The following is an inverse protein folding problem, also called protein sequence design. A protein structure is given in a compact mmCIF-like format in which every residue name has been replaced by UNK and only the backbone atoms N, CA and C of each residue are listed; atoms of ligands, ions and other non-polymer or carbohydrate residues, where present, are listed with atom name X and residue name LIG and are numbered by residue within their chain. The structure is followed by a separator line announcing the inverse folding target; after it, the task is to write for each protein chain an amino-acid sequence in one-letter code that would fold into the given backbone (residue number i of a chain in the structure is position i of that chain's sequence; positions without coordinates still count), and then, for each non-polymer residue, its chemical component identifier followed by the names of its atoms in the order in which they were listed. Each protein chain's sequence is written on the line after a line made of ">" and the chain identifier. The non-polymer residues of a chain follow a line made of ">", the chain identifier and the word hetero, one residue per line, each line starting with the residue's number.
data_IF_219635861744
#
_entry.id   IF_219635861744
#
_cell.length_a   1.000
_cell.length_b   1.000
_cell.length_c   1.000
_cell.angle_alpha   90.00
_cell.angle_beta   90.00
_cell.angle_gamma   90.00
#
_symmetry.space_group_name_H-M   'P 1'
#
loop_
_entity.id
_entity.type
_entity.pdbx_description
1 polymer ?
#
# COMPACT_ATOMS: atom_id res chain seq x y z
N UNK A 1 -19.24 14.68 -12.30
CA UNK A 1 -19.44 12.85 -11.63
C UNK A 1 -18.78 12.97 -10.43
N UNK A 2 -19.51 12.85 -9.52
CA UNK A 2 -19.24 12.48 -8.02
C UNK A 2 -17.98 11.27 -7.71
N UNK A 3 -17.08 11.51 -7.34
CA UNK A 3 -16.40 10.21 -6.90
C UNK A 3 -16.97 8.94 -5.98
N UNK A 4 -16.95 7.89 -5.52
CA UNK A 4 -17.64 7.10 -4.91
C UNK A 4 -19.34 6.75 -5.22
N UNK A 5 -19.85 7.39 -6.43
CA UNK A 5 -21.50 7.11 -6.43
C UNK A 5 -20.87 5.79 -7.72
N UNK A 6 -22.21 5.15 -7.86
CA UNK A 6 -22.40 4.31 -8.86
C UNK A 6 -23.88 4.77 -9.85
N UNK A 7 -23.22 4.83 -11.29
CA UNK A 7 -23.59 5.08 -12.11
C UNK A 7 -24.32 4.17 -13.20
N UNK A 8 -25.60 4.21 -13.85
CA UNK A 8 -25.54 3.68 -14.97
C UNK A 8 -24.89 4.33 -16.31
N UNK A 9 -24.31 3.22 -17.19
CA UNK A 9 -23.89 3.46 -18.12
C UNK A 9 -24.40 2.88 -19.75
N UNK A 10 -24.63 3.82 -20.48
CA UNK A 10 -25.26 3.27 -21.63
C UNK A 10 -24.25 2.02 -22.62
N UNK A 11 -24.39 1.51 -23.81
CA UNK A 11 -24.09 1.44 -24.62
C UNK A 11 -23.56 2.56 -25.94
N UNK A 12 -22.44 2.28 -26.71
CA UNK A 12 -21.58 3.84 -26.97
C UNK A 12 -21.07 4.91 -26.25
N UNK A 13 -21.36 4.91 -24.33
CA UNK A 13 -20.93 5.67 -24.10
C UNK A 13 -19.37 5.69 -23.42
N UNK A 14 -18.56 6.65 -23.44
CA UNK A 14 -17.29 6.74 -23.09
C UNK A 14 -16.99 7.14 -21.55
N UNK A 15 -16.21 6.89 -20.89
CA UNK A 15 -15.61 7.48 -19.89
C UNK A 15 -14.03 8.09 -19.73
N UNK A 16 -14.36 8.87 -19.28
CA UNK A 16 -12.84 9.64 -19.34
C UNK A 16 -12.29 10.12 -18.24
N UNK A 17 -11.12 10.04 -17.52
CA UNK A 17 -10.59 10.52 -16.42
C UNK A 17 -9.44 11.47 -16.83
N UNK A 18 -9.45 12.38 -16.15
CA UNK A 18 -8.17 13.73 -16.33
C UNK A 18 -7.25 13.15 -15.08
N UNK A 19 -6.02 13.99 -14.95
CA UNK A 19 -5.03 13.62 -14.47
C UNK A 19 -5.68 13.59 -12.54
N UNK A 20 -4.45 13.00 -11.68
CA UNK A 20 -5.25 12.71 -10.14
C UNK A 20 -5.20 13.95 -9.16
N UNK A 21 -5.99 14.44 -8.77
CA UNK A 21 -5.77 16.36 -7.63
C UNK A 21 -5.46 15.44 -6.05
N UNK A 22 -5.39 14.82 -5.72
CA UNK A 22 -5.71 14.10 -4.85
C UNK A 22 -5.42 12.56 -5.20
N UNK A 23 -4.25 11.95 -4.23
CA UNK A 23 -4.26 10.28 -4.41
C UNK A 23 -3.21 10.04 -5.83
N UNK A 24 -2.87 8.68 -5.50
CA UNK A 24 -2.28 8.12 -6.66
C UNK A 24 -2.88 7.35 -7.47
N UNK A 25 -3.87 6.57 -6.72
CA UNK A 25 -5.13 5.16 -7.73
C UNK A 25 -6.50 5.94 -7.48
N UNK A 26 -6.86 5.23 -8.20
CA UNK A 26 -8.64 5.31 -8.73
C UNK A 26 -8.75 3.92 -9.18
N UNK A 27 -10.13 3.56 -8.70
CA UNK A 27 -10.74 2.01 -8.79
C UNK A 27 -11.37 2.19 -9.60
N UNK A 28 -12.10 1.85 -10.61
CA UNK A 28 -13.57 1.11 -11.35
C UNK A 28 -14.16 -0.07 -11.27
N UNK A 29 -15.27 0.26 -10.48
CA UNK A 29 -15.81 -1.19 -10.66
C UNK A 29 -17.05 -1.40 -11.95
N UNK A 30 -17.23 -2.69 -12.40
CA UNK A 30 -18.52 -2.54 -13.17
C UNK A 30 -19.07 -3.60 -12.63
N UNK A 31 -20.26 -3.84 -13.04
CA UNK A 31 -21.58 -4.42 -12.62
C UNK A 31 -21.20 -6.06 -13.14
N UNK A 32 -21.65 -6.88 -11.66
CA UNK A 32 -20.69 -8.47 -12.60
C UNK A 32 -18.92 -8.88 -12.31
N UNK A 33 -18.30 -7.79 -12.43
CA UNK A 33 -17.00 -7.33 -12.57
C UNK A 33 -16.19 -7.57 -13.91
N UNK A 34 -14.91 -7.99 -13.67
CA UNK A 34 -14.20 -8.12 -15.19
C UNK A 34 -13.76 -9.65 -14.70
N UNK A 35 -14.30 -10.08 -16.28
CA UNK A 35 -14.16 -11.51 -16.05
C UNK A 35 -12.50 -11.67 -16.80
N UNK A 36 -11.79 -12.22 -15.96
CA UNK A 36 -10.58 -12.34 -16.44
C UNK A 36 -10.34 -14.69 -15.71
N UNK A 37 -9.55 -14.86 -16.24
CA UNK A 37 -9.35 -16.07 -15.56
C UNK A 37 -8.97 -16.34 -14.01
N UNK A 38 -9.20 -17.04 -13.21
CA UNK A 38 -8.56 -17.33 -12.34
C UNK A 38 -6.84 -17.99 -12.28
N UNK A 39 -6.30 -17.49 -11.75
CA UNK A 39 -4.74 -17.87 -11.70
C UNK A 39 -4.59 -17.81 -9.92
N UNK A 40 -3.94 -18.56 -9.56
CA UNK A 40 -3.97 -19.55 -8.52
C UNK A 40 -4.72 -18.74 -6.99
N UNK A 41 -5.91 -18.94 -7.86
CA UNK A 41 -7.08 -18.74 -6.93
C UNK A 41 -7.85 -16.75 -6.82
N UNK A 42 -6.92 -16.06 -7.73
CA UNK A 42 -7.28 -14.69 -7.26
C UNK A 42 -7.44 -13.84 -8.81
N UNK A 43 -7.99 -13.24 -8.93
CA UNK A 43 -7.53 -12.28 -10.69
C UNK A 43 -6.99 -11.29 -10.64
N UNK A 44 -6.29 -10.78 -9.63
CA UNK A 44 -4.93 -10.11 -9.47
C UNK A 44 -3.83 -10.12 -10.59
N UNK A 45 -3.50 -9.03 -11.13
CA UNK A 45 -2.49 -8.96 -11.94
C UNK A 45 -1.13 -8.71 -11.08
N UNK A 46 0.00 -9.80 -11.47
CA UNK A 46 1.61 -9.60 -10.91
C UNK A 46 2.18 -9.16 -11.74
N UNK A 47 2.52 -7.68 -12.41
CA UNK A 47 2.86 -7.86 -13.50
C UNK A 47 4.52 -8.09 -14.00
N UNK A 48 5.27 -8.16 -12.86
CA UNK A 48 6.68 -8.74 -12.57
C UNK A 48 6.73 -9.70 -13.37
N UNK A 49 5.68 -10.95 -12.91
CA UNK A 49 5.59 -12.28 -13.26
C UNK A 49 5.02 -12.99 -14.41
N UNK A 50 4.12 -11.59 -15.15
CA UNK A 50 3.02 -11.88 -16.36
C UNK A 50 2.20 -12.55 -15.79
N UNK A 51 1.77 -12.74 -14.20
CA UNK A 51 0.44 -13.44 -13.91
C UNK A 51 -0.92 -13.03 -13.83
N UNK A 52 -1.70 -13.28 -13.97
CA UNK A 52 -3.28 -13.23 -13.56
C UNK A 52 -3.73 -11.90 -14.12
N UNK A 53 -4.72 -11.09 -13.88
CA UNK A 53 -5.40 -10.65 -15.00
C UNK A 53 -5.83 -10.67 -16.10
N UNK A 54 -6.23 -9.41 -16.76
CA UNK A 54 -6.15 -9.58 -18.32
C UNK A 54 -4.76 -9.72 -19.00
N UNK A 55 -4.23 -11.36 -19.72
CA UNK A 55 -3.64 -11.74 -19.57
C UNK A 55 -1.92 -11.16 -19.03
N UNK A 56 -1.58 -10.95 -17.55
CA UNK A 56 -0.28 -10.71 -17.01
C UNK A 56 -0.25 -9.42 -17.01
N UNK A 57 -0.35 -8.61 -18.00
CA UNK A 57 0.02 -7.14 -18.21
C UNK A 57 -1.07 -5.96 -18.13
N UNK A 58 -0.37 -4.83 -18.17
CA UNK A 58 -1.44 -3.42 -17.95
C UNK A 58 -1.83 -3.56 -18.99
N UNK A 59 -3.35 -2.81 -19.48
CA UNK A 59 -4.01 -2.82 -19.99
C UNK A 59 -3.13 -2.13 -21.22
N UNK A 60 -3.69 -2.23 -22.45
CA UNK A 60 -3.39 -1.61 -23.85
C UNK A 60 -4.66 -0.79 -24.28
N UNK A 61 -4.11 0.10 -25.48
CA UNK A 61 -4.71 0.61 -26.20
C UNK A 61 -5.93 -0.64 -26.97
N UNK A 62 -7.10 -0.54 -27.15
CA UNK A 62 -7.95 -1.13 -28.50
C UNK A 62 -8.17 -2.84 -27.31
N UNK A 63 -7.73 -2.74 -26.28
CA UNK A 63 -8.01 -4.47 -24.81
C UNK A 63 -9.56 -4.34 -25.10
N UNK A 64 -10.08 -5.41 -24.95
CA UNK A 64 -12.11 -5.52 -24.78
C UNK A 64 -11.44 -6.60 -23.69
N UNK A 65 -12.22 -5.93 -22.48
CA UNK A 65 -12.30 -6.88 -21.27
C UNK A 65 -13.38 -6.96 -21.05
N UNK A 66 -13.68 -8.79 -21.28
CA UNK A 66 -14.95 -9.09 -20.55
C UNK A 66 -15.72 -8.94 -19.39
N UNK A 67 -17.13 -8.60 -19.27
CA UNK A 67 -17.53 -8.41 -18.53
C UNK A 67 -18.45 -9.82 -17.64
N UNK A 68 -18.74 -9.89 -16.02
CA UNK A 68 -19.15 -10.56 -15.80
C UNK A 68 -20.72 -11.04 -15.80
N UNK A 69 -21.66 -11.40 -14.98
CA UNK A 69 -23.22 -11.16 -15.31
C UNK A 69 -23.36 -10.42 -13.97
N UNK A 70 -23.75 -9.15 -14.29
CA UNK A 70 -24.64 -8.37 -13.43
C UNK A 70 -25.24 -8.99 -12.32
N UNK A 71 -25.18 -9.16 -11.03
CA UNK A 71 -26.01 -9.40 -10.07
C UNK A 71 -27.54 -9.56 -9.80
N UNK A 72 -27.74 -7.84 -10.33
CA UNK A 72 -28.72 -7.17 -10.20
C UNK A 72 -28.80 -6.32 -9.53
N UNK A 73 -28.03 -6.09 -8.23
CA UNK A 73 -28.02 -5.56 -6.92
C UNK A 73 -27.14 -4.50 -7.12
N UNK A 74 -26.38 -3.92 -8.50
CA UNK A 74 -26.05 -2.10 -8.33
C UNK A 74 -27.05 -1.42 -8.60
N UNK A 75 -27.10 -0.37 -7.88
CA UNK A 75 -28.64 0.79 -7.75
C UNK A 75 -27.69 1.75 -8.23
N UNK A 76 -27.97 2.23 -9.63
CA UNK A 76 -27.06 3.83 -9.90
C UNK A 76 -27.69 5.13 -8.88
N UNK A 77 -26.95 5.96 -8.57
CA UNK A 77 -26.83 7.08 -7.31
C UNK A 77 -26.99 6.23 -5.97
N UNK A 78 -26.28 4.86 -6.15
CA UNK A 78 -25.77 4.49 -4.39
C UNK A 78 -24.39 5.34 -4.38
N UNK A 79 -23.88 6.05 -2.87
CA UNK A 79 -22.57 6.68 -2.98
C UNK A 79 -22.17 6.60 -1.44
N UNK A 80 -20.84 6.69 -1.50
CA UNK A 80 -20.48 6.10 -0.09
C UNK A 80 -20.33 7.21 0.40
N UNK A 81 -21.04 7.00 1.76
CA UNK A 81 -21.04 8.15 3.20
C UNK A 81 -20.02 8.69 2.87
N UNK A 82 -19.94 10.43 3.55
CA UNK A 82 -18.51 11.26 3.60
C UNK A 82 -17.99 10.43 4.62
N UNK A 83 -18.33 10.30 5.71
CA UNK A 83 -17.57 9.52 6.99
C UNK A 83 -16.68 8.38 6.51
N UNK A 84 -17.30 7.62 5.09
CA UNK A 84 -16.44 6.76 4.80
C UNK A 84 -15.90 6.55 4.00
N UNK A 85 -15.69 7.79 2.88
CA UNK A 85 -14.41 7.89 2.52
C UNK A 85 -13.13 8.47 2.91
N UNK A 86 -11.98 8.04 2.33
CA UNK A 86 -10.74 8.70 2.93
C UNK A 86 -9.82 10.10 2.25
N UNK A 87 -9.56 10.44 3.52
CA UNK A 87 -9.06 11.61 3.05
C UNK A 87 -7.68 11.38 2.61
N UNK A 88 -7.51 12.31 1.12
CA UNK A 88 -6.26 12.55 0.44
C UNK A 88 -5.69 14.12 1.03
N UNK A 89 -4.40 13.58 0.68
CA UNK A 89 -3.20 14.84 0.48
C UNK A 89 -2.99 15.25 2.48
N UNK A 90 -2.12 16.38 2.24
CA UNK A 90 -1.03 16.45 3.72
C UNK A 90 -0.29 15.86 3.45
N UNK A 91 0.21 15.75 4.74
CA UNK A 91 1.53 14.81 5.95
C UNK A 91 0.74 13.89 5.88
N UNK A 92 0.91 12.65 5.88
CA UNK A 92 0.08 11.36 6.14
C UNK A 92 0.92 10.69 7.33
N UNK A 93 0.32 10.51 8.53
CA UNK A 93 0.71 9.58 9.70
C UNK A 93 0.96 7.97 9.79
N UNK A 94 1.82 7.44 9.19
CA UNK A 94 1.78 5.60 9.08
C UNK A 94 2.31 5.02 10.61
N UNK A 95 1.30 4.32 10.97
CA UNK A 95 1.18 3.64 12.31
C UNK A 95 2.33 2.75 11.70
N UNK A 96 3.23 3.16 12.63
CA UNK A 96 4.24 1.53 12.37
C UNK A 96 4.63 0.43 14.32
N UNK A 97 4.56 -1.14 13.88
CA UNK A 97 5.11 -1.85 14.77
C UNK A 97 6.71 -1.80 14.63
N UNK A 98 7.30 -0.85 15.83
CA UNK A 98 8.93 -1.47 15.93
C UNK A 98 9.01 -3.42 15.57
N UNK A 99 9.81 -3.15 14.69
CA UNK A 99 10.51 -4.32 14.44
C UNK A 99 12.03 -5.47 15.63
N UNK A 100 12.53 -6.55 14.84
CA UNK A 100 13.23 -6.97 16.22
C UNK A 100 14.28 -6.16 15.53
N UNK A 101 15.02 -5.79 14.61
CA UNK A 101 16.06 -4.71 13.86
C UNK A 101 15.67 -3.39 14.01
N UNK A 102 14.62 -2.64 14.96
CA UNK A 102 14.74 -1.55 15.29
C UNK A 102 15.78 -1.26 16.68
N UNK A 103 15.82 -2.79 17.39
CA UNK A 103 16.93 -2.41 18.47
C UNK A 103 18.24 -2.39 17.97
N UNK A 104 18.63 -2.51 16.90
CA UNK A 104 19.78 -2.35 16.15
C UNK A 104 19.84 -0.72 15.84
N UNK A 105 18.89 0.12 15.26
CA UNK A 105 19.34 1.50 15.56
C UNK A 105 19.81 1.99 17.03
N UNK A 106 21.08 2.97 16.46
CA UNK A 106 20.99 3.62 17.73
C UNK A 106 19.88 4.82 18.18
N UNK A 107 19.89 5.21 19.53
CA UNK A 107 18.82 5.70 20.02
C UNK A 107 18.06 6.82 19.83
N UNK A 108 19.57 8.04 19.07
CA UNK A 108 19.50 8.91 18.36
C UNK A 108 18.76 8.70 16.91
N UNK A 109 19.26 7.55 16.44
CA UNK A 109 18.54 7.29 14.58
C UNK A 109 17.00 6.65 15.46
N UNK A 110 16.94 5.66 15.97
CA UNK A 110 15.51 5.49 16.70
C UNK A 110 14.44 6.62 17.10
N UNK A 111 14.94 7.71 17.70
CA UNK A 111 14.25 8.80 18.18
C UNK A 111 13.94 9.77 16.48
N UNK A 112 14.95 9.91 16.14
CA UNK A 112 14.77 10.61 14.91
C UNK A 112 13.70 10.05 13.69
N UNK A 113 14.01 8.73 13.37
CA UNK A 113 12.86 7.82 12.86
C UNK A 113 11.31 8.67 12.60
N UNK A 114 10.96 9.15 14.12
CA UNK A 114 9.90 8.66 14.03
C UNK A 114 9.64 10.33 14.71
N UNK A 115 10.51 10.83 14.80
CA UNK A 115 10.08 12.54 15.02
C UNK A 115 10.50 13.47 13.65
N UNK A 116 11.04 13.04 12.90
CA UNK A 116 10.99 13.59 10.88
C UNK A 116 9.73 13.41 10.50
N UNK A 117 9.59 14.53 9.44
CA UNK A 117 8.84 14.42 8.18
C UNK A 117 9.77 13.58 7.05
N UNK A 118 9.13 12.60 6.51
CA UNK A 118 10.22 12.03 5.28
C UNK A 118 9.10 11.87 4.35
N UNK A 119 9.61 12.00 2.99
CA UNK A 119 9.70 12.63 1.59
C UNK A 119 9.59 11.55 0.55
N UNK A 120 7.99 11.31 -0.05
CA UNK A 120 8.25 9.73 -0.71
C UNK A 120 9.27 10.39 -1.93
N UNK A 121 9.65 9.52 -2.27
CA UNK A 121 10.40 9.59 -3.69
C UNK A 121 9.80 9.53 -4.49
N UNK A 122 10.05 9.73 -6.38
CA UNK A 122 9.53 9.62 -7.89
C UNK A 122 9.94 7.53 -7.78
N UNK A 123 10.55 7.05 -6.73
CA UNK A 123 10.17 5.52 -7.59
C UNK A 123 9.45 4.80 -6.92
N UNK A 124 8.47 5.48 -6.35
CA UNK A 124 7.66 4.84 -5.71
C UNK A 124 6.52 4.01 -6.49
N UNK A 125 6.04 2.96 -6.80
CA UNK A 125 5.45 1.68 -7.35
C UNK A 125 4.98 0.56 -6.07
N UNK A 126 4.04 -0.83 -7.00
CA UNK A 126 3.28 -1.08 -6.42
C UNK A 126 4.09 -2.49 -5.77
N UNK A 127 5.81 -2.19 -5.77
CA UNK A 127 6.68 -2.95 -4.89
C UNK A 127 7.09 -2.42 -3.43
N UNK A 128 7.07 -1.26 -3.87
CA UNK A 128 7.49 -0.20 -2.27
C UNK A 128 7.52 1.12 -2.22
N UNK A 129 7.66 1.38 -1.09
CA UNK A 129 7.57 2.90 -1.29
C UNK A 129 9.01 3.22 -0.59
N UNK A 130 9.86 4.45 -1.26
CA UNK A 130 10.92 4.72 -0.68
C UNK A 130 10.92 5.98 -0.82
N UNK A 131 11.45 6.79 0.90
CA UNK A 131 10.92 7.65 1.81
C UNK A 131 12.52 8.34 1.99
N UNK A 132 12.45 9.43 1.67
CA UNK A 132 13.90 10.51 1.36
C UNK A 132 13.78 11.91 2.41
N UNK A 133 15.00 12.54 2.75
CA UNK A 133 14.60 13.85 3.39
C UNK A 133 15.03 13.53 4.91
N UNK A 134 15.17 12.56 5.13
CA UNK A 134 14.88 12.40 6.41
C UNK A 134 16.88 12.16 6.92
N UNK A 135 17.25 12.45 8.29
CA UNK A 135 18.70 11.96 8.40
C UNK A 135 18.77 10.39 8.35
N UNK A 136 19.95 10.31 7.57
CA UNK A 136 20.82 9.16 7.94
C UNK A 136 19.95 7.94 8.80
N UNK A 137 19.91 6.98 9.31
CA UNK A 137 20.00 6.36 10.39
C UNK A 137 21.03 5.41 10.64
N UNK A 138 21.35 5.65 11.65
CA UNK A 138 22.95 4.72 12.29
C UNK A 138 22.72 3.51 12.83
N UNK A 139 22.87 2.52 12.78
CA UNK A 139 23.10 0.90 13.50
C UNK A 139 24.33 1.16 14.25
N UNK A 140 23.99 0.59 15.78
CA UNK A 140 24.73 0.20 16.77
C UNK A 140 25.64 -1.19 16.11
N UNK A 141 27.19 -0.54 16.52
CA UNK A 141 28.45 -1.12 16.07
C UNK A 141 27.69 -3.21 15.94
N UNK A 142 28.53 -4.05 15.53
CA UNK A 142 28.24 -5.22 15.50
C UNK A 142 29.15 -6.16 14.83
N UNK A 143 29.77 -7.21 15.00
CA UNK A 143 30.10 -8.13 13.97
C UNK A 143 29.24 -8.72 13.37
N UNK A 144 29.37 -8.51 12.04
CA UNK A 144 28.40 -9.17 10.99
C UNK A 144 28.00 -10.79 11.31
N UNK A 145 27.01 -11.17 11.22
CA UNK A 145 27.08 -12.99 11.21
C UNK A 145 27.32 -13.45 9.95
N UNK A 146 27.63 -14.87 10.02
CA UNK A 146 28.05 -15.42 8.45
C UNK A 146 26.91 -15.73 7.97
N UNK A 147 26.70 -15.01 6.61
CA UNK A 147 26.19 -15.15 5.14
C UNK A 147 25.45 -13.37 5.26
N UNK A 148 25.29 -12.64 6.49
CA UNK A 148 25.21 -11.02 5.82
C UNK A 148 25.81 -10.58 5.16
N UNK A 149 25.63 -9.89 4.06
CA UNK A 149 26.74 -8.39 3.44
C UNK A 149 27.48 -7.65 4.87
N UNK A 150 28.64 -7.09 4.21
CA UNK A 150 28.69 -5.97 5.20
C UNK A 150 28.56 -4.93 5.85
N UNK A 151 27.32 -4.20 5.54
CA UNK A 151 27.12 -3.08 5.60
C UNK A 151 25.82 -3.43 6.86
N UNK A 152 26.20 -2.40 7.65
CA UNK A 152 25.40 -2.62 9.02
C UNK A 152 24.30 -2.69 9.14
N UNK A 153 23.00 -2.39 8.03
CA UNK A 153 22.18 -2.35 7.93
C UNK A 153 21.65 -4.20 7.13
N UNK A 154 22.64 -4.67 7.11
CA UNK A 154 22.42 -6.32 6.02
C UNK A 154 22.03 -7.05 7.63
N UNK A 155 21.85 -8.19 7.35
CA UNK A 155 21.08 -8.92 7.90
C UNK A 155 21.36 -10.98 7.18
N UNK A 156 21.10 -11.61 7.80
CA UNK A 156 20.86 -12.89 7.10
C UNK A 156 19.55 -13.15 6.71
N UNK A 157 19.54 -13.37 5.28
CA UNK A 157 17.89 -13.24 4.67
C UNK A 157 16.99 -13.91 5.43
N UNK A 158 16.02 -12.93 5.24
CA UNK A 158 14.53 -13.41 6.14
C UNK A 158 13.55 -12.76 5.58
N UNK A 159 12.32 -14.06 5.93
CA UNK A 159 11.34 -13.24 5.32
C UNK A 159 10.46 -11.87 5.81
N UNK A 160 9.56 -11.49 4.71
CA UNK A 160 9.64 -9.81 4.74
C UNK A 160 7.88 -9.71 5.05
N UNK A 161 7.34 -9.23 6.04
CA UNK A 161 5.61 -8.89 6.04
C UNK A 161 5.79 -7.83 4.88
N UNK A 162 4.39 -7.78 4.11
CA UNK A 162 3.91 -6.64 3.99
C UNK A 162 3.66 -5.23 4.62
N UNK A 163 4.41 -4.21 4.23
CA UNK A 163 4.58 -3.34 5.19
C UNK A 163 6.04 -2.76 5.64
N UNK A 164 6.64 -4.04 5.91
CA UNK A 164 8.05 -3.85 6.20
C UNK A 164 9.03 -2.81 6.01
N UNK A 165 9.63 -2.26 6.68
CA UNK A 165 10.55 -1.01 6.93
C UNK A 165 12.35 -1.32 6.35
N UNK A 166 12.20 -1.52 5.44
CA UNK A 166 14.18 -1.87 4.86
C UNK A 166 14.54 -0.67 5.23
N UNK A 167 15.75 -0.25 5.77
CA UNK A 167 17.03 0.89 5.03
C UNK A 167 17.93 0.63 4.84
N UNK A 168 18.43 0.37 3.73
CA UNK A 168 19.53 -0.10 3.46
C UNK A 168 20.38 0.96 3.21
N UNK A 169 22.06 0.35 3.87
CA UNK A 169 22.53 1.59 4.32
C UNK A 169 22.39 2.50 5.81
N UNK A 170 21.53 2.58 5.99
CA UNK A 170 20.62 3.93 6.71
C UNK A 170 19.72 4.54 6.28
N UNK A 171 20.35 5.14 4.85
CA UNK A 171 20.15 6.04 3.91
C UNK A 171 18.04 6.37 3.89
N UNK A 172 17.60 5.82 3.53
CA UNK A 172 16.31 6.01 2.72
C UNK A 172 15.36 4.72 3.14
N UNK A 173 14.38 5.08 4.02
CA UNK A 173 13.28 3.79 4.40
C UNK A 173 12.92 3.76 3.12
N UNK A 174 12.33 2.22 3.43
CA UNK A 174 11.76 1.34 1.97
C UNK A 174 10.60 1.21 2.52
N UNK A 175 8.89 1.56 2.30
CA UNK A 175 7.90 0.40 2.93
C UNK A 175 7.78 -0.60 1.61
N UNK A 176 7.95 -1.76 2.08
CA UNK A 176 7.48 -2.80 0.81
C UNK A 176 5.48 -2.56 1.19
N UNK A 177 5.40 -3.21 -0.48
CA UNK A 177 3.78 -3.18 -0.69
C UNK A 177 3.73 -4.96 -1.53
N UNK A 178 2.40 -4.26 -1.88
CA UNK A 178 2.02 -5.68 -2.04
C UNK A 178 2.67 -6.61 -3.25
N UNK A 179 2.89 -6.17 -4.18
CA UNK A 179 3.93 -6.59 -5.57
C UNK A 179 5.46 -7.08 -4.74
N UNK A 180 6.01 -6.84 -3.75
CA UNK A 180 6.81 -6.75 -2.85
C UNK A 180 7.51 -7.98 -3.03
N UNK A 181 8.98 -8.31 -3.03
CA UNK A 181 10.23 -9.45 -2.67
C UNK A 181 9.54 -10.09 -0.95
N UNK A 182 9.63 -11.41 -1.19
CA UNK A 182 8.79 -11.87 0.07
C UNK A 182 10.23 -12.31 1.16
N UNK A 183 11.39 -11.83 0.46
CA UNK A 183 12.15 -12.07 1.66
C UNK A 183 13.83 -11.33 0.89
N UNK A 184 15.20 -11.26 2.23
CA UNK A 184 16.27 -10.47 1.55
C UNK A 184 16.88 -10.30 2.71
N UNK A 185 18.09 -10.41 2.54
CA UNK A 185 19.38 -9.42 3.64
C UNK A 185 19.20 -8.04 3.97
N UNK A 186 18.17 -7.10 4.25
CA UNK A 186 18.07 -5.94 4.78
C UNK A 186 17.18 -5.97 6.07
N UNK A 187 17.97 -5.24 7.06
CA UNK A 187 17.38 -5.06 8.31
C UNK A 187 15.58 -4.39 8.24
N UNK A 188 15.03 -4.82 8.96
CA UNK A 188 13.64 -4.64 9.09
C UNK A 188 13.15 -3.50 10.55
N UNK A 189 13.29 -2.32 10.17
CA UNK A 189 13.15 -1.83 11.41
C UNK A 189 11.66 -1.78 12.29
N UNK A 190 11.03 -2.43 11.47
CA UNK A 190 9.39 -1.59 11.65
C UNK A 190 8.41 -2.42 10.52
N UNK A 191 7.08 -2.34 10.35
CA UNK A 191 6.11 -2.87 9.98
C UNK A 191 5.01 -1.66 9.96
N UNK A 192 4.65 -1.17 8.87
CA UNK A 192 3.74 -0.19 9.26
C UNK A 192 2.39 -1.33 9.28
N UNK A 193 1.22 -0.96 10.34
CA UNK A 193 -0.15 -1.62 9.79
C UNK A 193 -0.69 -1.73 8.87
N UNK A 194 -1.33 -2.77 8.89
CA UNK A 194 -1.83 -2.97 7.73
C UNK A 194 -3.34 -2.51 7.42
N UNK A 195 -3.65 -1.57 8.61
CA UNK A 195 -5.06 -0.74 8.31
C UNK A 195 -4.45 0.63 7.60
N UNK A 196 -3.09 1.02 7.74
CA UNK A 196 -2.51 2.32 7.10
C UNK A 196 -1.85 1.72 4.97
N UNK A 197 -1.83 0.81 5.14
CA UNK A 197 -0.97 0.73 3.58
C UNK A 197 -1.88 0.65 2.32
N UNK A 198 -3.44 0.89 2.85
CA UNK A 198 -3.99 1.91 1.77
C UNK A 198 -3.81 3.22 1.78
N UNK A 199 -3.52 3.89 2.89
CA UNK A 199 -2.78 5.84 2.79
C UNK A 199 -1.64 5.62 2.09
N UNK A 200 -0.49 4.84 2.09
CA UNK A 200 0.72 4.70 1.34
C UNK A 200 0.18 4.01 0.00
N UNK A 201 -0.61 3.54 -0.73
CA UNK A 201 -1.05 3.29 -1.92
C UNK A 201 -1.62 4.24 -2.64
N UNK A 202 -2.17 5.61 -2.24
CA UNK A 202 -2.50 7.04 -2.67
C UNK A 202 -1.75 8.14 -2.38
N UNK A 203 -0.32 7.45 -1.51
CA UNK A 203 0.65 8.63 -1.20
C UNK A 203 1.64 9.23 -2.99
N UNK A 204 1.35 10.22 -3.21
CA UNK A 204 1.95 10.87 -4.54
C UNK A 204 3.72 11.00 -4.07
N UNK A 205 4.77 11.33 -5.42
CA UNK A 205 5.56 11.74 -5.22
C UNK A 205 6.21 13.24 -4.25
N UNK A 206 6.87 13.34 -4.02
CA UNK A 206 6.96 14.57 -2.99
C UNK A 206 5.95 14.75 -1.86
N UNK A 207 4.87 14.15 -1.77
CA UNK A 207 4.26 14.05 -0.28
C UNK A 207 5.04 13.61 0.66
N UNK A 208 4.03 14.61 2.07
CA UNK A 208 5.23 14.06 3.19
C UNK A 208 4.18 12.77 3.80
N UNK A 209 5.29 12.31 4.75
CA UNK A 209 4.77 11.24 6.03
C UNK A 209 5.93 11.11 6.86
N UNK A 210 4.94 11.01 8.19
CA UNK A 210 5.58 10.63 9.70
C UNK A 210 4.95 9.44 10.01
N UNK A 211 6.43 8.45 10.44
CA UNK A 211 5.82 7.28 10.90
C UNK A 211 5.80 7.52 12.46
N UNK A 212 4.72 6.77 12.96
CA UNK A 212 4.22 6.44 14.54
C UNK A 212 4.43 5.51 14.96
N UNK A 213 5.58 5.38 16.03
CA UNK A 213 5.42 4.36 16.65
C UNK A 213 3.87 3.41 17.27
N UNK A 214 3.32 2.40 17.10
CA UNK A 214 2.47 1.78 18.48
C UNK A 214 2.64 0.23 18.87
N UNK A 215 1.57 0.13 19.60
CA UNK A 215 1.89 -1.06 20.15
C UNK A 215 1.06 -2.10 19.23
N UNK A 216 1.44 -3.45 19.26
CA UNK A 216 0.42 -4.48 18.99
C UNK A 216 -0.72 -4.76 19.09
N UNK A 217 -1.45 -4.12 20.49
CA UNK A 217 -2.33 -3.66 20.79
C UNK A 217 -3.18 -3.19 19.87
N UNK A 218 -2.68 -1.61 20.08
CA UNK A 218 -3.15 -0.86 18.91
C UNK A 218 -3.48 -0.86 17.14
N UNK A 219 -2.49 -2.01 16.82
CA UNK A 219 -2.72 -2.35 15.49
C UNK A 219 -3.59 -3.35 15.47
N UNK A 220 -4.03 -3.90 16.36
CA UNK A 220 -5.06 -5.17 15.92
C UNK A 220 -6.66 -4.21 16.32
N UNK A 221 -6.68 -3.10 16.70
CA UNK A 221 -7.58 -2.42 17.30
C UNK A 221 -7.99 -1.85 16.22
N UNK A 222 -6.32 -0.99 14.98
CA UNK A 222 -6.72 -0.55 14.41
C UNK A 222 -7.46 -1.46 13.22
N UNK A 223 -6.94 -2.53 13.18
CA UNK A 223 -7.40 -3.99 12.26
C UNK A 223 -8.84 -4.32 12.50
N UNK A 224 -9.37 -4.28 13.66
CA UNK A 224 -10.79 -4.54 14.33
C UNK A 224 -11.68 -3.15 13.48
N UNK A 225 -11.11 -2.01 13.70
CA UNK A 225 -11.81 -1.07 13.13
C UNK A 225 -12.47 -0.49 11.90
N UNK A 226 -10.92 -0.87 11.06
CA UNK A 226 -10.82 -1.00 9.50
C UNK A 226 -12.01 -2.10 8.83
N UNK A 227 -12.00 -3.50 9.55
CA UNK A 227 -12.67 -4.29 9.38
C UNK A 227 -14.45 -4.05 9.37
N UNK A 228 -14.66 -3.33 10.93
CA UNK A 228 -15.90 -2.86 11.10
C UNK A 228 -16.33 -1.74 9.99
N UNK A 229 -15.62 -0.71 9.69
CA UNK A 229 -15.78 0.15 8.35
C UNK A 229 -16.26 -0.60 6.79
N UNK A 230 -15.63 -1.58 6.69
CA UNK A 230 -15.98 -2.63 5.78
C UNK A 230 -16.88 -3.06 6.00
N UNK A 231 -18.05 -3.82 6.94
CA UNK A 231 -19.00 -4.42 7.71
C UNK A 231 -19.92 -3.29 7.60
N UNK A 232 -19.42 -2.35 7.77
CA UNK A 232 -20.54 -1.17 7.21
C UNK A 232 -20.85 -0.96 6.08
N UNK A 233 -20.04 -1.02 4.83
CA UNK A 233 -20.48 -0.80 3.57
C UNK A 233 -21.11 -2.29 2.77
N UNK A 234 -20.99 -3.28 3.23
CA UNK A 234 -22.18 -4.12 3.36
C UNK A 234 -23.36 -3.94 3.79
N UNK A 235 -23.70 -3.48 4.71
CA UNK A 235 -25.41 -3.16 5.29
C UNK A 235 -25.68 -1.78 4.71
N UNK A 236 -24.87 -1.00 3.82
CA UNK A 236 -25.24 0.11 3.37
C UNK A 236 -25.70 -0.03 1.93
N UNK A 237 -25.22 -1.04 1.34
CA UNK A 237 -25.49 -1.40 -0.22
C UNK A 237 -25.82 -3.06 0.12
N UNK A 238 -26.78 -3.44 0.50
CA UNK A 238 -27.90 -4.69 0.49
C UNK A 238 -27.25 -5.42 -0.48
N UNK A 239 -26.89 -6.30 -0.40
CA UNK A 239 -26.79 -7.32 -1.46
C UNK A 239 -28.07 -7.64 -1.79
#
# INVERSE_FOLDING_TARGET
>A
MHHDTAFAVKAGQVLRFDFPKDGARTYLAVAGGIDVPLVLGSRSTYTLGALGGFQGRRLAVDDLLPIGVPSGKGRAGASLPMALRQSLGGEVYLRVVPGLYYERLTEFAATSFFSESWTVGSEADRIGYRFKGGRALTFQPREQPFGAGSDPSNIVDSCYPIGSIQVPAGLEPIVLHRDAVSGGGYAMIGTVISADLDLIGQMQPNQKARFVAVTLEDALAARKSYKKKLACLSKLFPS
#
